data_IF_388986048936
#
_entry.id   IF_388986048936
#
_cell.length_a   1.000
_cell.length_b   1.000
_cell.length_c   1.000
_cell.angle_alpha   90.00
_cell.angle_beta   90.00
_cell.angle_gamma   90.00
#
_symmetry.space_group_name_H-M   'P 1'
#
loop_
_entity.id
_entity.type
_entity.pdbx_description
1 polymer ?
#
# COMPACT_ATOMS: atom_id res chain seq x y z
N UNK A 1 -8.34 -11.98 -16.03
CA UNK A 1 -7.42 -12.25 -15.25
C UNK A 1 -8.40 -11.84 -14.15
N UNK A 2 -7.74 -12.56 -13.41
CA UNK A 2 -8.34 -13.17 -11.95
C UNK A 2 -7.71 -12.55 -10.73
N UNK A 3 -7.55 -12.10 -9.66
CA UNK A 3 -7.22 -11.82 -8.70
C UNK A 3 -6.90 -12.98 -7.49
N UNK A 4 -5.48 -13.27 -7.64
CA UNK A 4 -5.42 -14.33 -6.24
C UNK A 4 -5.14 -13.63 -4.83
N UNK A 5 -5.87 -13.85 -3.92
CA UNK A 5 -5.56 -13.54 -2.59
C UNK A 5 -4.88 -14.20 -2.20
N UNK A 6 -4.21 -13.27 -0.92
CA UNK A 6 -3.31 -14.54 -0.32
C UNK A 6 -3.88 -15.63 0.34
N UNK A 7 -2.75 -16.87 0.28
CA UNK A 7 -3.68 -18.34 1.38
C UNK A 7 -4.10 -17.80 2.77
N UNK A 8 -5.16 -18.31 2.28
CA UNK A 8 -6.06 -18.15 3.95
C UNK A 8 -5.65 -19.20 4.82
N UNK A 9 -5.31 -19.15 5.93
CA UNK A 9 -5.18 -19.95 7.64
C UNK A 9 -3.85 -20.54 7.25
N UNK A 10 -3.04 -19.60 6.62
CA UNK A 10 -1.25 -20.11 6.41
C UNK A 10 -0.57 -19.22 6.91
N UNK A 11 0.03 -18.97 7.68
CA UNK A 11 0.99 -17.87 7.97
C UNK A 11 2.16 -17.43 6.93
N UNK A 12 2.51 -16.32 6.90
CA UNK A 12 3.04 -15.26 5.80
C UNK A 12 3.68 -14.33 6.41
N UNK A 13 5.21 -14.31 6.03
CA UNK A 13 5.98 -13.31 6.34
C UNK A 13 5.70 -11.85 5.61
N UNK A 14 5.17 -10.95 6.15
CA UNK A 14 4.43 -9.50 5.64
C UNK A 14 5.17 -9.06 4.31
N UNK A 15 6.80 -8.69 4.61
CA UNK A 15 7.48 -8.30 3.21
C UNK A 15 7.45 -9.21 1.85
N UNK A 16 7.20 -10.88 2.42
CA UNK A 16 7.40 -11.62 1.28
C UNK A 16 6.39 -11.31 0.29
N UNK A 17 5.71 -11.07 0.31
CA UNK A 17 3.84 -11.59 -0.13
C UNK A 17 4.40 -10.71 -1.62
N UNK A 18 5.08 -9.51 -1.73
CA UNK A 18 5.22 -8.97 -3.04
C UNK A 18 6.86 -8.94 -3.47
N UNK A 19 6.49 -9.06 -4.29
CA UNK A 19 8.48 -8.83 -5.03
C UNK A 19 8.68 -8.16 -5.50
N UNK A 20 9.69 -7.51 -4.97
CA UNK A 20 10.51 -6.49 -6.04
C UNK A 20 11.44 -6.65 -6.98
N UNK A 21 10.92 -5.40 -8.14
CA UNK A 21 11.13 -5.55 -9.06
C UNK A 21 11.13 -4.14 -9.92
N UNK A 22 12.49 -3.79 -10.27
CA UNK A 22 13.42 -2.69 -10.52
C UNK A 22 12.60 -1.90 -11.81
N UNK A 23 12.62 -0.51 -11.30
CA UNK A 23 11.60 0.12 -12.47
C UNK A 23 10.25 0.03 -12.76
N UNK A 24 9.88 -0.86 -11.17
CA UNK A 24 7.78 -0.93 -10.99
C UNK A 24 7.85 -0.43 -9.67
N UNK A 25 6.26 -0.79 -9.80
CA UNK A 25 5.88 -1.08 -8.70
C UNK A 25 4.71 -1.90 -8.79
N UNK A 26 4.59 -2.96 -7.92
CA UNK A 26 4.62 -4.61 -7.62
C UNK A 26 3.38 -4.62 -7.03
N UNK A 27 1.96 -4.89 -6.95
CA UNK A 27 0.69 -4.64 -5.97
C UNK A 27 0.57 -6.48 -5.43
N UNK A 28 0.30 -6.42 -4.58
CA UNK A 28 -0.61 -8.41 -4.61
C UNK A 28 -2.02 -7.77 -3.18
N UNK A 29 -2.92 -8.41 -3.24
CA UNK A 29 -4.29 -8.20 -2.74
C UNK A 29 -4.10 -9.08 -1.69
N UNK A 30 -3.94 -8.91 -0.32
CA UNK A 30 -4.25 -9.90 0.77
C UNK A 30 -5.74 -10.43 0.90
N UNK A 31 -6.50 -9.64 0.97
CA UNK A 31 -7.90 -9.80 1.23
C UNK A 31 -8.78 -8.76 0.46
N UNK A 32 -9.73 -9.31 -0.15
CA UNK A 32 -11.02 -8.20 -0.61
C UNK A 32 -12.20 -8.64 -0.33
N UNK A 33 -13.10 -8.01 -0.17
CA UNK A 33 -14.18 -7.97 -0.01
C UNK A 33 -15.32 -6.68 -0.11
N UNK A 34 -16.54 -7.06 -0.49
CA UNK A 34 -17.06 -5.55 -0.75
C UNK A 34 -16.93 -4.00 0.36
N UNK A 35 -16.82 -5.14 1.47
CA UNK A 35 -16.29 -3.64 2.58
C UNK A 35 -15.26 -3.42 2.74
N UNK A 36 -14.10 -3.65 1.92
CA UNK A 36 -12.89 -3.20 2.02
C UNK A 36 -12.05 -3.98 1.46
N UNK A 37 -10.59 -3.48 1.46
CA UNK A 37 -9.75 -4.54 0.65
C UNK A 37 -8.21 -4.54 1.33
N UNK A 38 -7.27 -4.97 1.36
CA UNK A 38 -6.01 -5.11 1.91
C UNK A 38 -5.03 -5.23 0.93
N UNK A 39 -3.97 -4.86 0.78
CA UNK A 39 -3.14 -5.27 -0.27
C UNK A 39 -1.70 -4.95 0.11
N UNK A 40 -0.16 -5.33 -0.52
CA UNK A 40 1.03 -5.03 -0.17
C UNK A 40 1.37 -4.81 -1.53
N UNK A 41 2.54 -3.22 -1.44
CA UNK A 41 2.92 -2.69 -2.69
C UNK A 41 4.34 -2.56 -2.30
N UNK A 42 5.04 -2.83 -3.42
CA UNK A 42 6.85 -2.68 -3.48
C UNK A 42 6.81 -1.57 -4.95
N UNK A 43 8.10 -1.01 -4.51
CA UNK A 43 7.91 -0.17 -5.26
C UNK A 43 10.05 0.11 -5.43
N UNK A 44 9.71 0.76 -6.59
CA UNK A 44 11.42 0.71 -6.60
C UNK A 44 11.67 2.28 -6.24
N UNK A 45 12.62 2.48 -6.00
CA UNK A 45 13.36 3.81 -5.63
C UNK A 45 12.64 5.20 -7.11
N UNK A 46 12.34 5.60 -6.19
CA UNK A 46 11.76 6.62 -7.16
C UNK A 46 10.40 6.86 -8.01
N UNK A 47 10.15 5.43 -7.77
CA UNK A 47 8.28 5.28 -8.57
C UNK A 47 7.52 5.71 -7.42
N UNK A 48 6.49 5.81 -7.80
CA UNK A 48 5.35 6.46 -6.95
C UNK A 48 4.27 6.59 -7.75
N UNK A 49 2.92 6.42 -7.21
CA UNK A 49 1.64 6.04 -7.32
C UNK A 49 1.11 7.78 -7.78
N UNK A 50 0.24 8.27 -8.81
CA UNK A 50 -0.59 9.32 -8.95
C UNK A 50 -1.11 9.57 -7.84
N UNK A 51 -1.73 10.84 -7.86
CA UNK A 51 -2.76 11.37 -7.22
C UNK A 51 -4.01 10.79 -6.92
N UNK A 52 -4.73 10.20 -5.60
CA UNK A 52 -5.71 9.95 -6.29
C UNK A 52 -7.07 9.82 -4.92
N UNK A 53 -8.24 10.29 -5.29
CA UNK A 53 -9.01 10.02 -4.03
C UNK A 53 -9.88 8.74 -3.68
N UNK A 54 -9.85 8.32 -2.61
CA UNK A 54 -10.66 7.17 -2.30
C UNK A 54 -11.67 7.60 -1.53
N UNK A 55 -13.26 6.27 -1.47
CA UNK A 55 -14.08 7.04 -1.36
C UNK A 55 -14.56 6.35 0.43
N UNK A 56 -13.26 5.56 0.85
CA UNK A 56 -13.15 5.06 1.89
C UNK A 56 -11.36 5.94 2.61
N UNK A 57 -11.48 5.16 4.13
CA UNK A 57 -10.62 6.11 4.87
C UNK A 57 -9.79 4.98 4.84
N UNK A 58 -8.17 5.34 4.60
CA UNK A 58 -7.44 4.52 4.18
C UNK A 58 -6.22 4.22 5.36
N UNK A 59 -6.23 3.07 5.16
CA UNK A 59 -4.65 3.04 6.86
C UNK A 59 -3.69 2.13 5.75
N UNK A 60 -2.37 3.44 6.30
CA UNK A 60 -1.54 2.76 5.27
C UNK A 60 0.05 2.78 6.57
N UNK A 61 0.82 1.75 5.90
CA UNK A 61 1.78 0.92 6.83
C UNK A 61 2.89 0.64 6.07
N UNK A 62 4.56 1.49 6.56
CA UNK A 62 5.41 1.50 5.90
C UNK A 62 6.18 -0.37 6.31
N UNK A 63 6.03 -1.19 5.65
CA UNK A 63 6.52 -2.38 6.35
C UNK A 63 7.94 -2.58 6.65
N UNK A 64 8.46 -2.00 5.36
CA UNK A 64 9.81 -2.03 4.90
C UNK A 64 10.45 -0.64 4.04
N UNK A 65 11.15 0.15 4.84
CA UNK A 65 12.20 1.62 3.58
C UNK A 65 11.16 2.62 4.49
N UNK A 66 11.28 3.45 3.26
CA UNK A 66 11.00 4.91 3.73
C UNK A 66 10.12 5.33 2.47
N UNK A 67 8.84 5.92 2.87
CA UNK A 67 8.31 6.60 1.73
C UNK A 67 8.19 7.94 1.97
N UNK A 68 7.43 8.62 1.00
CA UNK A 68 7.02 9.91 1.18
C UNK A 68 5.06 9.61 0.83
N UNK A 69 4.56 10.36 1.49
CA UNK A 69 2.98 10.57 1.53
C UNK A 69 2.61 11.89 1.13
N UNK A 70 1.65 12.58 -0.13
CA UNK A 70 1.59 13.72 -0.01
C UNK A 70 -0.48 13.95 0.33
N UNK A 71 -0.13 14.09 1.19
CA UNK A 71 -1.64 14.12 1.59
C UNK A 71 -2.36 16.04 1.51
N UNK A 72 -3.11 16.23 0.98
CA UNK A 72 -3.53 17.83 0.56
C UNK A 72 -2.79 18.45 0.01
N UNK A 73 -1.51 18.14 -0.03
CA UNK A 73 0.03 18.82 -0.38
C UNK A 73 0.70 19.22 0.77
N UNK A 74 0.52 18.00 1.31
CA UNK A 74 1.34 18.15 2.74
C UNK A 74 1.69 16.81 2.74
N UNK A 75 2.99 17.27 3.18
CA UNK A 75 4.17 15.85 2.73
C UNK A 75 4.40 15.23 4.15
N UNK A 76 4.42 14.19 4.42
CA UNK A 76 4.55 12.93 5.53
C UNK A 76 5.66 12.02 4.96
N UNK A 77 6.64 11.96 5.81
CA UNK A 77 7.61 10.85 5.48
C UNK A 77 7.37 9.85 6.74
N UNK A 78 7.87 8.64 6.31
CA UNK A 78 6.88 7.57 6.79
C UNK A 78 8.38 6.83 7.04
N UNK A 79 8.84 5.84 7.93
CA UNK A 79 10.06 5.01 8.13
C UNK A 79 9.51 3.81 8.00
N UNK A 80 9.94 2.57 8.11
CA UNK A 80 9.83 0.94 8.64
C UNK A 80 9.21 0.62 10.14
N UNK A 81 7.61 0.49 9.75
CA UNK A 81 6.85 0.40 11.16
C UNK A 81 5.75 0.97 11.59
N UNK A 82 6.21 3.01 10.79
CA UNK A 82 5.13 3.68 10.89
C UNK A 82 3.90 4.12 10.22
N UNK A 83 2.99 4.37 10.31
CA UNK A 83 1.87 4.44 9.45
C UNK A 83 0.74 5.86 9.61
N UNK A 84 -0.10 5.84 8.40
CA UNK A 84 -0.71 7.03 7.98
C UNK A 84 -2.39 6.37 7.79
N UNK A 85 -3.16 7.39 8.69
CA UNK A 85 -5.00 7.32 7.68
C UNK A 85 -4.51 8.33 7.19
N UNK A 86 -5.45 8.24 5.76
CA UNK A 86 -5.93 9.06 5.17
C UNK A 86 -7.47 9.11 4.64
N UNK A 87 -7.61 10.09 5.44
CA UNK A 87 -9.73 10.38 5.24
C UNK A 87 -9.92 10.05 3.66
N UNK A 88 -11.23 9.98 3.87
CA UNK A 88 -11.77 9.71 2.65
C UNK A 88 -11.72 10.55 1.94
N UNK A 89 -11.72 11.68 1.95
CA UNK A 89 -12.27 12.88 1.63
C UNK A 89 -11.15 13.96 0.74
N UNK A 90 -9.65 13.30 1.01
CA UNK A 90 -8.58 14.02 0.83
C UNK A 90 -7.61 12.85 0.05
N UNK A 91 -7.35 13.96 -0.98
CA UNK A 91 -6.30 13.57 -2.36
C UNK A 91 -4.75 12.79 -1.53
N UNK A 92 -4.34 11.76 -1.84
CA UNK A 92 -3.45 11.42 -2.08
C UNK A 92 -2.17 11.36 -2.97
#
# INVERSE_FOLDING_TARGET
>A
MYNTEVEKSKVHITVEITEYMSHSIVSKTIIKKLTGNISVMSFDSGEGLSEKISPFDTYLQIIDGNAEIVIDSKSHLLETGQSIIIPHTQAI
#
